data_IF_665918959735
#
_entry.id   IF_665918959735
#
_cell.length_a   1.000
_cell.length_b   1.000
_cell.length_c   1.000
_cell.angle_alpha   90.00
_cell.angle_beta   90.00
_cell.angle_gamma   90.00
#
_symmetry.space_group_name_H-M   'P 1'
#
loop_
_entity.id
_entity.type
_entity.pdbx_description
1 polymer ?
#
# COMPACT_ATOMS: atom_id res chain seq x y z
N UNK A 1 9.41 -8.54 -8.63
CA UNK A 1 7.94 -7.54 -8.67
C UNK A 1 8.29 -6.21 -8.20
N UNK A 2 9.02 -5.66 -8.06
CA UNK A 2 9.06 -4.30 -7.22
C UNK A 2 8.80 -3.26 -8.74
N UNK A 3 9.27 -3.59 -9.77
CA UNK A 3 8.89 -3.23 -11.13
C UNK A 3 7.63 -2.50 -11.48
N UNK A 4 6.59 -3.33 -11.07
CA UNK A 4 5.29 -3.42 -11.53
C UNK A 4 4.60 -1.84 -11.04
N UNK A 5 4.81 -1.77 -9.65
CA UNK A 5 4.31 -0.73 -8.85
C UNK A 5 4.63 0.68 -9.24
N UNK A 6 6.43 0.50 -9.83
CA UNK A 6 6.74 1.83 -10.24
C UNK A 6 6.21 2.17 -11.65
N UNK A 7 5.75 1.48 -12.35
CA UNK A 7 4.86 1.62 -14.08
C UNK A 7 3.58 2.09 -13.81
N UNK A 8 2.83 1.69 -12.47
CA UNK A 8 1.17 2.07 -12.70
C UNK A 8 1.10 3.36 -12.22
N UNK A 9 0.61 4.38 -13.25
CA UNK A 9 -0.20 5.70 -13.20
C UNK A 9 -1.07 5.70 -12.40
N UNK A 10 -1.88 4.56 -12.06
CA UNK A 10 -2.91 4.67 -11.19
C UNK A 10 -2.93 3.90 -9.64
N UNK A 11 -3.69 5.42 -9.05
CA UNK A 11 -3.30 5.38 -7.92
C UNK A 11 -4.12 4.35 -7.26
N UNK A 12 -5.35 3.63 -7.50
CA UNK A 12 -6.20 2.77 -7.10
C UNK A 12 -5.49 1.41 -7.16
N UNK A 13 -5.25 0.93 -8.55
CA UNK A 13 -3.86 -0.08 -8.61
C UNK A 13 -2.87 0.02 -7.86
N UNK A 14 -1.77 0.52 -7.81
CA UNK A 14 -0.76 0.77 -7.00
C UNK A 14 -1.27 0.17 -5.59
N UNK A 15 -2.55 1.04 -5.11
CA UNK A 15 -3.38 0.78 -3.76
C UNK A 15 -3.45 -0.74 -3.39
N UNK A 16 -4.44 -1.30 -4.68
CA UNK A 16 -4.45 -2.43 -4.37
C UNK A 16 -3.72 -3.35 -4.52
N UNK A 17 -2.37 -3.38 -5.43
CA UNK A 17 -1.25 -4.20 -5.03
C UNK A 17 -0.31 -4.28 -4.29
N UNK A 18 -0.07 -2.77 -3.42
CA UNK A 18 0.74 -3.00 -2.44
C UNK A 18 -0.24 -3.45 -1.03
N UNK A 19 -1.58 -3.25 -1.14
CA UNK A 19 -2.36 -4.01 -0.03
C UNK A 19 -2.39 -5.88 0.20
N UNK A 20 -2.32 -6.31 -1.34
CA UNK A 20 -1.97 -7.47 -1.43
C UNK A 20 -0.39 -7.71 -0.81
N UNK A 21 0.58 -7.15 -1.29
CA UNK A 21 2.36 -6.93 -1.00
C UNK A 21 1.72 -7.21 0.84
N UNK A 22 1.30 -6.19 1.73
CA UNK A 22 0.82 -6.28 3.06
C UNK A 22 0.40 -7.36 3.57
N UNK A 23 -0.54 -7.90 2.85
CA UNK A 23 -1.23 -9.26 3.64
C UNK A 23 -0.11 -10.43 3.59
N UNK A 24 0.48 -10.46 2.20
CA UNK A 24 1.66 -11.05 1.93
C UNK A 24 2.91 -11.19 3.06
N UNK A 25 3.35 -10.17 3.71
CA UNK A 25 4.22 -9.62 4.69
C UNK A 25 5.56 -9.18 3.69
N UNK A 26 4.94 -8.81 2.69
CA UNK A 26 5.92 -8.74 1.81
C UNK A 26 6.25 -7.12 1.09
N UNK A 27 4.72 -6.06 1.58
CA UNK A 27 4.82 -4.56 1.22
C UNK A 27 5.78 -3.74 1.50
N UNK A 28 6.65 -2.88 0.21
CA UNK A 28 7.24 -1.88 0.71
C UNK A 28 6.59 -0.75 1.36
N UNK A 29 7.78 0.05 2.20
CA UNK A 29 7.52 1.65 2.93
C UNK A 29 6.57 2.57 1.99
N UNK A 30 5.81 2.66 3.06
CA UNK A 30 4.59 3.87 2.68
C UNK A 30 5.29 5.03 1.92
N UNK A 31 6.41 5.69 2.23
CA UNK A 31 7.10 6.60 1.48
C UNK A 31 7.98 6.29 0.13
N UNK A 32 7.98 4.54 0.07
CA UNK A 32 8.55 4.56 -1.20
C UNK A 32 7.52 4.04 -2.02
N UNK A 33 6.44 3.58 -1.53
CA UNK A 33 5.69 2.88 -2.13
C UNK A 33 4.72 4.17 -2.89
N UNK A 34 4.30 5.15 -2.32
CA UNK A 34 3.84 6.01 -2.44
C UNK A 34 4.51 7.44 -2.23
N UNK A 35 4.32 8.23 -3.41
CA UNK A 35 4.92 9.96 -3.86
C UNK A 35 3.80 11.22 -3.19
N UNK A 36 2.54 10.51 -3.48
CA UNK A 36 1.45 11.57 -2.28
C UNK A 36 1.43 11.23 -1.13
N UNK A 37 1.14 12.48 -0.56
CA UNK A 37 1.04 12.45 0.79
C UNK A 37 -0.85 11.95 1.27
N UNK A 38 -1.67 11.88 0.20
CA UNK A 38 -2.72 11.40 0.83
C UNK A 38 -2.64 10.09 0.07
N UNK A 39 -2.15 9.44 -0.59
CA UNK A 39 -2.46 7.72 -0.80
C UNK A 39 -1.08 7.12 0.49
N UNK A 40 -0.25 7.75 0.80
CA UNK A 40 0.12 7.34 2.50
C UNK A 40 -0.67 7.21 3.53
N UNK A 41 -1.74 8.39 3.28
CA UNK A 41 -2.58 7.84 4.29
C UNK A 41 -3.74 7.47 4.44
N UNK A 42 -4.42 7.07 2.96
CA UNK A 42 -4.99 5.93 2.77
C UNK A 42 -4.26 4.64 3.09
N UNK A 43 -3.02 4.66 2.68
CA UNK A 43 -2.46 3.15 3.57
C UNK A 43 -2.36 2.40 4.45
N UNK A 44 -1.85 3.96 5.32
CA UNK A 44 -2.03 4.10 7.09
C UNK A 44 -3.18 4.07 7.81
N UNK A 45 -4.61 3.91 7.33
CA UNK A 45 -5.71 3.89 7.66
C UNK A 45 -6.12 2.27 7.50
N UNK A 46 -5.58 1.80 6.32
CA UNK A 46 -5.83 0.47 6.13
C UNK A 46 -4.81 -0.37 6.88
N UNK A 47 -3.69 -0.50 7.05
CA UNK A 47 -2.53 -0.82 8.17
C UNK A 47 -3.89 -0.91 9.72
N UNK A 48 -4.08 0.10 10.04
CA UNK A 48 -5.16 0.66 11.32
C UNK A 48 -6.24 -0.17 11.11
N UNK A 49 -6.94 -0.18 10.14
CA UNK A 49 -8.42 -0.94 10.08
C UNK A 49 -7.50 -2.28 10.27
N UNK A 50 -6.38 -2.96 9.41
CA UNK A 50 -6.13 -4.46 9.45
C UNK A 50 -6.07 -5.04 11.10
N UNK A 51 -5.14 -3.58 12.07
CA UNK A 51 -5.23 -4.12 13.19
C UNK A 51 -5.88 -4.12 14.16
N UNK A 52 -6.72 -3.21 14.27
CA UNK A 52 -8.30 -3.36 14.86
C UNK A 52 -9.36 -4.45 14.38
N UNK A 53 -8.88 -5.32 12.97
CA UNK A 53 -9.63 -6.07 13.19
C UNK A 53 -8.87 -7.38 13.49
N UNK A 54 -7.56 -7.17 13.83
CA UNK A 54 -7.03 -8.58 14.35
C UNK A 54 -8.14 -9.01 15.96
N UNK A 55 -8.73 -10.29 16.12
CA UNK A 55 -9.40 -10.40 17.32
C UNK A 55 -8.33 -10.64 18.67
#
# INVERSE_FOLDING_TARGET
MRVDLGLETDRGRRFAIWSLLFLLGSAPDLETAFENPADREAARNFMDMMEEAKP
#
